data_IF_113639928414
#
_entry.id   IF_113639928414
#
_cell.length_a   1.000
_cell.length_b   1.000
_cell.length_c   1.000
_cell.angle_alpha   90.00
_cell.angle_beta   90.00
_cell.angle_gamma   90.00
#
_symmetry.space_group_name_H-M   'P 1'
#
loop_
_entity.id
_entity.type
_entity.pdbx_description
1 polymer ?
#
# COMPACT_ATOMS: atom_id res chain seq x y z
N UNK A 1 -46.10 -43.28 -5.93
CA UNK A 1 -44.80 -42.35 -5.91
C UNK A 1 -44.62 -41.85 -4.13
N UNK A 2 -43.83 -42.55 -3.70
CA UNK A 2 -42.47 -42.57 -3.39
C UNK A 2 -42.02 -40.98 -2.36
N UNK A 3 -42.50 -40.78 -1.12
CA UNK A 3 -41.19 -40.69 -0.04
C UNK A 3 -41.06 -39.59 -0.31
N UNK A 4 -40.53 -39.14 0.91
CA UNK A 4 -40.60 -39.65 2.34
C UNK A 4 -39.49 -38.47 3.24
N UNK A 5 -39.66 -37.55 4.05
CA UNK A 5 -38.94 -37.10 5.53
C UNK A 5 -37.50 -37.42 5.48
N UNK A 6 -36.40 -36.48 5.63
CA UNK A 6 -35.29 -36.46 6.49
C UNK A 6 -34.34 -35.02 6.85
N UNK A 7 -34.06 -34.60 7.91
CA UNK A 7 -32.93 -34.40 7.99
C UNK A 7 -31.77 -34.63 7.66
N UNK A 8 -30.51 -34.23 7.31
CA UNK A 8 -29.51 -34.59 7.22
C UNK A 8 -28.82 -33.08 7.61
N UNK A 9 -28.00 -32.88 8.71
CA UNK A 9 -26.81 -32.98 9.39
C UNK A 9 -25.48 -32.93 8.19
N UNK A 10 -25.36 -31.35 7.70
CA UNK A 10 -24.02 -31.20 7.32
C UNK A 10 -23.20 -30.26 7.80
N UNK A 11 -22.15 -31.09 8.61
CA UNK A 11 -21.22 -29.68 9.64
C UNK A 11 -20.17 -29.50 8.13
N UNK A 12 -19.51 -28.19 8.98
CA UNK A 12 -18.02 -28.27 7.96
C UNK A 12 -17.62 -27.75 6.83
N UNK A 13 -17.36 -26.55 6.17
CA UNK A 13 -15.82 -26.23 6.72
C UNK A 13 -16.08 -24.95 6.41
N UNK A 14 -15.84 -24.22 7.53
CA UNK A 14 -14.18 -22.65 7.03
C UNK A 14 -13.24 -23.13 6.03
N UNK A 15 -13.26 -22.87 4.97
CA UNK A 15 -12.61 -22.69 4.07
C UNK A 15 -11.71 -21.74 4.83
N UNK A 16 -10.97 -22.49 5.91
CA UNK A 16 -9.01 -22.12 6.07
C UNK A 16 -8.35 -21.77 4.98
N UNK A 17 -8.43 -20.77 4.05
CA UNK A 17 -7.56 -20.43 2.55
C UNK A 17 -6.41 -20.30 3.60
N UNK A 18 -5.48 -21.55 3.26
CA UNK A 18 -3.97 -20.90 4.06
C UNK A 18 -3.51 -19.85 3.44
N UNK A 19 -3.07 -18.69 4.20
CA UNK A 19 -1.95 -18.09 3.95
C UNK A 19 -0.96 -18.52 4.02
N UNK A 20 -0.25 -19.59 3.39
CA UNK A 20 1.03 -19.87 3.60
C UNK A 20 1.86 -18.47 3.41
N UNK A 21 1.79 -17.87 4.46
CA UNK A 21 3.17 -16.86 4.65
C UNK A 21 5.01 -17.26 4.55
N UNK A 22 4.82 -17.31 2.97
CA UNK A 22 5.85 -18.21 2.68
C UNK A 22 6.96 -16.60 3.10
N UNK A 23 7.68 -16.84 4.26
CA UNK A 23 8.54 -15.74 4.78
C UNK A 23 10.14 -16.18 3.70
N UNK A 24 10.43 -15.12 2.91
CA UNK A 24 11.11 -15.00 1.61
C UNK A 24 11.59 -13.71 1.36
N UNK A 25 11.18 -12.68 2.18
CA UNK A 25 11.62 -11.71 1.56
C UNK A 25 13.35 -11.22 1.45
N UNK A 26 13.67 -12.20 0.32
CA UNK A 26 14.97 -11.53 0.13
C UNK A 26 15.33 -10.83 -1.17
N UNK A 27 15.33 -9.21 -0.55
CA UNK A 27 15.18 -8.27 -1.22
C UNK A 27 16.90 -8.79 -1.88
N UNK A 28 16.67 -9.28 -3.08
CA UNK A 28 17.89 -8.89 -4.20
C UNK A 28 17.70 -7.50 -4.74
N UNK A 29 18.36 -6.78 -4.45
CA UNK A 29 18.39 -4.84 -5.43
C UNK A 29 19.19 -5.40 -6.79
N UNK A 30 18.29 -5.96 -7.74
CA UNK A 30 18.74 -5.65 -8.94
C UNK A 30 19.20 -4.43 -9.18
N UNK A 31 20.35 -3.51 -9.25
CA UNK A 31 20.66 -2.59 -10.15
C UNK A 31 20.56 -2.80 -11.37
N UNK A 32 19.51 -2.92 -12.10
CA UNK A 32 19.43 -2.84 -13.62
C UNK A 32 19.19 -1.64 -13.95
N UNK A 33 19.96 -0.50 -14.21
CA UNK A 33 19.42 1.01 -14.41
C UNK A 33 19.73 0.96 -15.97
N UNK A 34 18.13 0.68 -16.71
CA UNK A 34 18.09 0.43 -18.25
C UNK A 34 18.15 2.26 -18.41
N UNK A 35 18.84 2.61 -19.23
CA UNK A 35 19.08 4.08 -19.80
C UNK A 35 18.06 4.03 -20.68
N UNK A 36 16.43 4.93 -20.64
CA UNK A 36 15.90 5.00 -21.54
C UNK A 36 16.43 6.44 -22.19
N UNK A 37 16.08 6.59 -23.44
CA UNK A 37 16.21 7.50 -24.18
C UNK A 37 14.82 8.67 -24.37
N UNK A 38 14.67 9.51 -23.75
CA UNK A 38 13.40 10.26 -24.32
C UNK A 38 13.27 10.97 -25.70
N UNK A 39 11.88 10.19 -26.18
CA UNK A 39 11.70 10.79 -27.42
C UNK A 39 11.10 12.75 -27.79
N UNK A 40 11.17 12.99 -28.65
CA UNK A 40 10.84 14.47 -28.63
C UNK A 40 9.32 14.88 -27.80
N UNK A 41 8.12 13.90 -28.30
CA UNK A 41 7.34 14.09 -27.36
C UNK A 41 7.12 14.27 -26.24
N UNK A 42 7.98 13.25 -25.82
CA UNK A 42 7.69 12.74 -24.96
C UNK A 42 7.94 13.87 -23.39
N UNK A 43 9.91 14.32 -24.42
CA UNK A 43 9.84 15.83 -23.77
C UNK A 43 9.26 16.73 -23.48
N UNK A 44 8.66 16.77 -24.94
CA UNK A 44 7.43 18.45 -24.85
C UNK A 44 6.59 18.04 -23.88
N UNK A 45 6.15 16.90 -23.77
CA UNK A 45 4.96 16.66 -22.28
C UNK A 45 5.33 16.49 -21.10
N UNK A 46 6.56 16.13 -21.10
CA UNK A 46 7.40 16.89 -19.65
C UNK A 46 7.37 18.24 -19.46
N UNK A 47 8.00 18.67 -20.81
CA UNK A 47 8.07 20.49 -20.60
C UNK A 47 6.77 21.00 -20.38
N UNK A 48 5.63 20.74 -20.89
CA UNK A 48 4.24 21.43 -20.51
C UNK A 48 3.70 21.07 -19.28
N UNK A 49 3.89 19.80 -18.86
CA UNK A 49 3.30 19.43 -17.27
C UNK A 49 4.82 19.25 -16.05
N UNK A 50 5.48 20.22 -15.84
CA UNK A 50 6.66 20.12 -14.83
C UNK A 50 6.22 19.54 -13.63
N UNK A 51 7.01 18.53 -12.87
CA UNK A 51 6.73 17.77 -11.75
C UNK A 51 5.54 16.91 -11.99
N UNK A 52 4.68 16.89 -12.57
CA UNK A 52 3.32 15.86 -12.91
C UNK A 52 3.88 14.50 -13.88
N UNK A 53 2.83 13.78 -13.15
CA UNK A 53 3.10 11.96 -13.85
C UNK A 53 2.75 12.15 -15.13
N UNK A 54 3.78 11.75 -16.25
CA UNK A 54 3.23 11.39 -17.40
C UNK A 54 2.84 10.37 -18.29
N UNK A 55 1.63 9.95 -18.27
CA UNK A 55 1.19 8.86 -18.85
C UNK A 55 1.28 8.29 -20.64
N UNK A 56 2.10 7.32 -20.09
CA UNK A 56 2.52 6.60 -22.07
C UNK A 56 1.83 5.45 -21.60
N UNK A 57 1.07 5.28 -23.45
CA UNK A 57 0.47 4.05 -23.56
C UNK A 57 1.11 3.62 -24.63
N UNK A 58 1.41 2.49 -24.45
CA UNK A 58 2.23 1.17 -25.49
C UNK A 58 1.28 0.59 -26.24
N UNK A 59 0.85 1.13 -27.54
CA UNK A 59 -0.06 0.05 -27.86
C UNK A 59 0.60 -1.38 -28.50
N UNK A 60 1.74 -1.64 -28.59
CA UNK A 60 2.04 -2.63 -29.27
C UNK A 60 2.42 -3.76 -28.16
N UNK A 61 2.99 -3.32 -26.72
CA UNK A 61 2.37 -4.36 -25.71
C UNK A 61 1.57 -4.08 -24.52
N UNK A 62 0.35 -3.30 -24.88
CA UNK A 62 -0.71 -2.95 -24.44
C UNK A 62 -0.47 -2.69 -22.81
N UNK A 63 0.99 -2.05 -22.75
CA UNK A 63 1.54 -1.27 -21.50
C UNK A 63 1.28 -0.40 -20.83
N UNK A 64 0.64 0.33 -19.37
CA UNK A 64 0.67 1.98 -19.08
C UNK A 64 1.84 2.23 -18.38
N UNK A 65 2.68 2.95 -19.18
CA UNK A 65 3.86 3.50 -18.26
C UNK A 65 3.47 4.93 -17.73
N UNK A 66 4.56 5.05 -16.30
CA UNK A 66 4.26 6.31 -15.77
C UNK A 66 5.68 6.89 -15.68
N UNK A 67 5.86 8.13 -16.70
CA UNK A 67 7.19 8.55 -16.21
C UNK A 67 6.96 10.23 -14.80
N UNK A 68 8.07 9.56 -14.20
CA UNK A 68 8.15 10.40 -13.04
C UNK A 68 9.54 11.64 -13.40
N UNK A 69 9.26 12.77 -13.52
CA UNK A 69 10.43 13.45 -12.93
C UNK A 69 11.35 12.89 -11.73
N UNK A 70 12.92 12.64 -12.41
CA UNK A 70 13.54 12.34 -10.99
C UNK A 70 14.07 13.58 -10.46
N UNK A 71 12.74 14.67 -9.76
CA UNK A 71 13.26 14.97 -8.93
C UNK A 71 14.28 14.81 -7.61
N UNK A 72 15.09 15.54 -7.64
CA UNK A 72 16.32 15.03 -6.39
C UNK A 72 15.44 15.33 -5.21
N UNK A 73 15.37 14.28 -4.20
CA UNK A 73 14.86 14.75 -3.01
C UNK A 73 15.02 16.19 -2.27
N UNK A 74 14.16 16.92 -1.81
CA UNK A 74 14.44 18.40 -1.42
C UNK A 74 16.02 17.83 -0.51
N UNK A 75 16.94 18.32 -0.68
CA UNK A 75 17.92 18.62 0.14
C UNK A 75 18.08 18.28 1.57
N UNK A 76 17.26 19.48 1.36
CA UNK A 76 16.64 20.14 3.29
C UNK A 76 15.13 18.51 3.92
N UNK A 77 15.29 18.32 4.90
CA UNK A 77 14.22 17.52 4.75
C UNK A 77 12.94 18.63 5.35
N UNK A 78 11.89 18.03 4.81
CA UNK A 78 10.99 18.93 5.24
C UNK A 78 10.29 19.34 6.24
N UNK A 79 10.12 20.75 6.92
CA UNK A 79 9.88 20.86 8.16
C UNK A 79 8.68 20.00 9.11
N UNK A 80 7.78 19.51 8.24
CA UNK A 80 6.97 18.58 8.91
C UNK A 80 7.75 17.30 9.51
N UNK A 81 8.94 16.84 9.13
CA UNK A 81 9.79 15.39 9.19
C UNK A 81 10.40 15.43 10.22
N UNK A 82 10.82 16.94 10.83
CA UNK A 82 11.49 17.34 11.67
C UNK A 82 10.53 17.84 12.80
N UNK A 83 9.97 18.56 12.85
CA UNK A 83 8.72 18.63 14.16
C UNK A 83 8.21 17.11 14.11
N UNK A 84 8.00 15.75 13.24
CA UNK A 84 7.58 14.59 13.53
C UNK A 84 8.58 14.12 14.64
N UNK A 85 10.09 14.01 14.56
CA UNK A 85 11.21 13.72 14.66
C UNK A 85 11.63 14.20 16.31
N UNK A 86 11.27 15.85 16.38
CA UNK A 86 11.34 16.44 17.91
C UNK A 86 10.43 15.89 18.39
N UNK A 87 8.73 15.42 18.15
CA UNK A 87 7.88 15.26 18.79
C UNK A 87 8.34 13.54 18.89
N UNK A 88 9.03 13.08 18.56
CA UNK A 88 9.12 11.62 19.53
C UNK A 88 10.12 11.47 20.03
N UNK A 89 11.19 12.45 20.18
CA UNK A 89 12.06 12.51 20.94
C UNK A 89 11.66 12.96 22.24
N UNK A 90 10.77 13.76 22.20
CA UNK A 90 10.04 14.45 23.19
C UNK A 90 9.34 13.61 24.23
N UNK A 91 8.71 12.86 23.76
CA UNK A 91 7.98 11.65 24.07
C UNK A 91 8.68 10.74 24.65
N UNK A 92 10.01 10.14 23.85
CA UNK A 92 10.97 9.15 24.95
C UNK A 92 11.15 10.00 25.88
N UNK A 93 11.34 11.27 25.99
CA UNK A 93 12.18 12.04 27.02
C UNK A 93 11.16 12.11 27.92
N UNK A 94 9.84 12.13 27.85
CA UNK A 94 8.78 11.97 28.68
C UNK A 94 8.32 10.84 29.76
N UNK A 95 9.20 10.00 28.89
CA UNK A 95 8.69 8.35 29.55
C UNK A 95 7.38 7.98 28.62
N UNK A 96 6.80 8.92 27.47
CA UNK A 96 5.88 8.10 26.42
C UNK A 96 6.14 7.42 25.39
N UNK A 97 6.78 6.39 26.40
CA UNK A 97 7.11 4.64 25.61
C UNK A 97 6.45 3.72 25.76
N UNK A 98 6.08 3.03 25.04
CA UNK A 98 5.46 1.51 25.05
C UNK A 98 6.33 0.35 24.38
N UNK A 99 6.02 -0.41 25.18
CA UNK A 99 6.58 -2.11 24.45
C UNK A 99 6.73 -2.06 22.91
N UNK A 100 7.32 -2.30 21.49
CA UNK A 100 7.10 -2.16 20.62
C UNK A 100 6.25 -3.94 20.32
N UNK A 101 5.43 -3.27 20.13
CA UNK A 101 4.05 -4.83 19.79
C UNK A 101 3.68 -4.82 18.08
N UNK A 102 4.19 -5.12 16.99
CA UNK A 102 4.18 -4.95 16.10
C UNK A 102 2.81 -5.71 15.57
N UNK A 103 2.85 -7.25 16.18
CA UNK A 103 1.37 -7.68 16.12
C UNK A 103 -0.07 -7.18 16.54
N UNK A 104 -0.11 -6.34 17.51
CA UNK A 104 -0.94 -5.90 18.35
C UNK A 104 -1.45 -4.27 17.47
N UNK A 105 -0.60 -3.51 16.92
CA UNK A 105 -0.29 -2.56 16.21
C UNK A 105 -0.93 -3.17 15.03
N UNK A 106 -1.03 -3.91 14.36
CA UNK A 106 -1.83 -4.19 13.21
C UNK A 106 -3.10 -4.81 13.52
N UNK A 107 -3.07 -5.52 14.92
CA UNK A 107 -4.85 -5.96 15.11
C UNK A 107 -5.22 -4.68 15.40
N UNK A 108 -4.62 -3.43 16.06
CA UNK A 108 -5.39 -2.44 15.95
C UNK A 108 -5.74 -1.84 14.68
N UNK A 109 -5.12 -1.55 14.04
CA UNK A 109 -5.25 -1.16 12.68
C UNK A 109 -6.36 -1.92 12.08
N UNK A 110 -6.61 -2.94 12.03
CA UNK A 110 -7.41 -3.85 10.93
C UNK A 110 -8.88 -3.23 11.78
N UNK A 111 -9.19 -3.75 13.19
CA UNK A 111 -9.88 -3.28 14.16
C UNK A 111 -10.95 -1.53 13.78
N UNK A 112 -9.32 -0.64 13.75
CA UNK A 112 -10.34 0.67 13.11
C UNK A 112 -10.85 0.87 11.89
N UNK A 113 -10.08 -0.20 10.70
CA UNK A 113 -10.45 -0.12 9.35
C UNK A 113 -11.66 -0.53 9.34
N UNK A 114 -12.22 -1.74 9.82
CA UNK A 114 -13.49 -2.35 9.87
C UNK A 114 -14.13 -1.97 10.53
N UNK A 115 -14.36 -0.96 11.60
CA UNK A 115 -15.09 -0.12 11.99
C UNK A 115 -15.30 1.14 11.00
N UNK A 116 -14.22 2.10 10.12
CA UNK A 116 -14.87 2.75 9.24
C UNK A 116 -15.68 2.26 8.52
N UNK A 117 -15.26 0.97 7.72
CA UNK A 117 -16.31 0.26 6.60
C UNK A 117 -17.26 0.41 7.18
N UNK A 118 -17.56 -0.16 8.61
CA UNK A 118 -19.37 -0.93 8.57
C UNK A 118 -19.59 0.84 9.05
N UNK A 119 -18.99 1.87 9.32
CA UNK A 119 -19.70 3.13 9.47
C UNK A 119 -20.09 3.78 8.55
N UNK A 120 -18.80 3.84 7.06
CA UNK A 120 -19.88 4.02 5.95
C UNK A 120 -20.70 3.46 5.35
N UNK A 121 -20.99 1.92 5.20
CA UNK A 121 -22.17 1.39 5.05
C UNK A 121 -23.56 1.92 5.66
N UNK A 122 -23.55 2.08 6.99
CA UNK A 122 -24.17 2.36 7.86
C UNK A 122 -24.98 4.14 7.90
N UNK A 123 -24.10 4.79 7.40
CA UNK A 123 -24.01 6.09 6.83
C UNK A 123 -24.71 6.71 5.44
N UNK A 124 -24.74 5.37 4.84
CA UNK A 124 -24.66 5.54 3.35
C UNK A 124 -26.52 4.80 2.98
N UNK A 125 -27.22 4.41 3.64
CA UNK A 125 -28.73 4.51 4.25
C UNK A 125 -30.00 5.36 4.82
#
# INVERSE_FOLDING_TARGET
>A
MLAGWRREAGAQWFHAGKCELASGFFRRRYNYSMEIHLTDEIRHALAQNPGEPVYIRDDESQKHYVLLEATPPPKVLPDWIRAAIDEGAQAIEEGRVSEWNPEEVIRRGRERLAKRMRDQCNGAS
#
